data_IF_415960357230
#
_entry.id   IF_415960357230
#
_cell.length_a   1.000
_cell.length_b   1.000
_cell.length_c   1.000
_cell.angle_alpha   90.00
_cell.angle_beta   90.00
_cell.angle_gamma   90.00
#
_symmetry.space_group_name_H-M   'P 1'
#
loop_
_entity.id
_entity.type
_entity.pdbx_description
1 polymer ?
#
# COMPACT_ATOMS: atom_id res chain seq x y z
N UNK A 1 2.91 -5.36 29.73
CA UNK A 1 3.72 -5.57 28.19
C UNK A 1 3.84 -4.41 27.71
N UNK A 2 5.11 -3.32 27.77
CA UNK A 2 5.53 -2.11 26.95
C UNK A 2 5.29 -2.13 25.67
N UNK A 3 5.48 -3.32 24.81
CA UNK A 3 5.74 -3.12 23.46
C UNK A 3 4.55 -3.56 22.81
N UNK A 4 3.99 -4.39 23.04
CA UNK A 4 2.66 -5.45 23.08
C UNK A 4 1.16 -4.38 23.61
N UNK A 5 0.33 -4.43 22.64
CA UNK A 5 -1.18 -3.84 23.03
C UNK A 5 -2.02 -4.79 22.43
N UNK A 6 -3.26 -4.62 22.81
CA UNK A 6 -3.86 -5.44 21.71
C UNK A 6 -4.59 -4.21 20.75
N UNK A 7 -3.97 -5.23 19.56
CA UNK A 7 -4.44 -4.53 18.03
C UNK A 7 -6.07 -4.48 17.51
N UNK A 8 -6.25 -3.52 17.12
CA UNK A 8 -7.86 -3.18 16.68
C UNK A 8 -7.67 -3.10 15.03
N UNK A 9 -8.43 -4.10 14.60
CA UNK A 9 -9.09 -3.79 12.95
C UNK A 9 -10.12 -3.34 12.89
N UNK A 10 -10.39 -1.87 12.21
CA UNK A 10 -11.46 -1.67 11.77
C UNK A 10 -11.51 -1.41 10.52
N UNK A 11 -12.89 -1.84 9.69
CA UNK A 11 -12.84 -1.65 7.97
C UNK A 11 -14.31 -1.84 7.55
N UNK A 12 -14.10 -0.26 7.22
CA UNK A 12 -15.44 0.40 6.72
C UNK A 12 -15.77 -0.02 5.37
N UNK A 13 -16.90 0.04 4.99
CA UNK A 13 -16.84 -0.39 3.37
C UNK A 13 -18.30 -0.20 3.05
N UNK A 14 -18.96 1.00 2.01
CA UNK A 14 -19.99 0.89 1.44
C UNK A 14 -19.89 0.93 -0.21
N UNK A 15 -21.06 0.47 -0.80
CA UNK A 15 -20.80 0.12 -2.20
C UNK A 15 -22.66 0.33 -2.33
N UNK A 16 -22.69 1.13 -3.80
CA UNK A 16 -23.75 0.87 -4.59
C UNK A 16 -23.27 0.56 -6.01
N UNK A 17 -24.56 -0.36 -6.47
CA UNK A 17 -24.19 -0.72 -7.71
C UNK A 17 -25.51 -0.55 -8.24
N UNK A 18 -25.33 -0.91 -10.01
CA UNK A 18 -26.74 -0.91 -10.55
C UNK A 18 -27.04 -1.32 -11.94
N UNK A 19 -27.72 -1.82 -12.88
CA UNK A 19 -27.61 -1.84 -14.17
C UNK A 19 -28.83 -2.08 -15.09
N UNK A 20 -28.57 -1.71 -16.13
CA UNK A 20 -29.35 -1.44 -17.35
C UNK A 20 -29.15 -2.36 -18.58
N UNK A 21 -30.43 -2.46 -19.54
CA UNK A 21 -29.87 -3.29 -20.72
C UNK A 21 -28.56 -2.90 -21.14
N UNK A 22 -28.09 -1.75 -21.26
CA UNK A 22 -27.05 -1.08 -21.74
C UNK A 22 -25.51 -0.90 -20.80
N UNK A 23 -25.97 -0.65 -19.72
CA UNK A 23 -24.96 0.06 -18.42
C UNK A 23 -25.29 -0.37 -17.10
N UNK A 24 -23.79 -1.13 -16.71
CA UNK A 24 -24.14 -1.76 -15.11
C UNK A 24 -22.79 -0.96 -14.97
N UNK A 25 -22.29 -0.78 -13.45
CA UNK A 25 -21.83 0.30 -12.54
C UNK A 25 -21.83 -0.20 -11.21
N UNK A 26 -20.34 -0.43 -10.70
CA UNK A 26 -19.99 -0.83 -9.29
C UNK A 26 -19.40 0.07 -8.98
N UNK A 27 -19.86 1.20 -7.81
CA UNK A 27 -18.89 2.31 -7.08
C UNK A 27 -18.65 1.69 -5.42
N UNK A 28 -17.35 1.61 -4.55
CA UNK A 28 -17.58 1.37 -3.23
C UNK A 28 -16.45 2.47 -2.86
N UNK A 29 -16.63 2.61 -1.59
CA UNK A 29 -15.70 3.64 -0.69
C UNK A 29 -15.65 2.74 0.17
N UNK A 30 -14.49 2.78 1.03
CA UNK A 30 -13.87 1.62 1.70
C UNK A 30 -12.95 2.80 3.24
N UNK A 31 -12.53 3.05 4.26
CA UNK A 31 -11.25 3.21 5.13
C UNK A 31 -11.32 2.29 6.15
N UNK A 32 -9.98 1.59 6.24
CA UNK A 32 -9.67 0.53 6.84
C UNK A 32 -8.31 1.54 8.26
N UNK A 33 -8.65 1.32 9.62
CA UNK A 33 -7.78 1.74 10.43
C UNK A 33 -7.56 0.30 11.74
N UNK A 34 -5.94 0.08 11.01
CA UNK A 34 -5.64 -0.94 11.82
C UNK A 34 -4.09 -0.52 12.89
N UNK A 35 -4.71 -1.01 13.90
CA UNK A 35 -3.37 -0.73 14.83
C UNK A 35 -3.38 -2.36 15.24
N UNK A 36 -1.81 -2.22 15.07
CA UNK A 36 -1.24 -3.55 14.82
C UNK A 36 -0.50 -3.82 16.66
N UNK A 37 -0.16 -5.26 16.96
CA UNK A 37 0.04 -5.73 18.05
C UNK A 37 1.38 -5.21 18.82
N UNK A 38 2.33 -4.32 18.16
CA UNK A 38 3.06 -4.12 18.34
C UNK A 38 2.69 -1.85 18.55
N UNK A 39 2.86 -1.46 19.69
CA UNK A 39 2.82 -0.09 19.56
C UNK A 39 3.52 0.73 18.01
N UNK A 40 2.53 1.89 18.01
CA UNK A 40 2.82 1.95 16.88
C UNK A 40 3.02 1.49 15.45
N UNK A 41 2.55 0.44 15.42
CA UNK A 41 2.96 -0.42 14.22
C UNK A 41 1.40 -0.01 13.79
N UNK A 42 0.53 0.67 13.25
CA UNK A 42 -0.45 1.27 12.88
C UNK A 42 -0.55 1.69 11.12
N UNK A 43 -1.36 1.65 10.36
CA UNK A 43 -1.71 2.18 9.30
C UNK A 43 -3.08 2.55 9.44
N UNK A 44 -3.80 3.37 8.61
CA UNK A 44 -4.88 3.73 7.48
C UNK A 44 -5.23 3.25 6.21
N UNK A 45 -5.89 3.39 5.63
CA UNK A 45 -6.24 4.08 4.25
C UNK A 45 -7.48 3.91 3.69
N UNK A 46 -7.45 4.56 2.95
CA UNK A 46 -8.64 5.14 1.95
C UNK A 46 -8.57 3.98 1.09
N UNK A 47 -9.56 3.93 0.49
CA UNK A 47 -9.67 2.87 -0.71
C UNK A 47 -11.07 3.22 -1.39
N UNK A 48 -11.28 3.14 -2.79
CA UNK A 48 -12.24 3.47 -3.74
C UNK A 48 -12.10 2.56 -5.05
N UNK A 49 -13.30 1.86 -5.10
CA UNK A 49 -13.25 1.21 -6.80
C UNK A 49 -14.43 1.85 -7.52
N UNK A 50 -14.29 1.99 -8.91
CA UNK A 50 -15.34 2.74 -9.60
C UNK A 50 -15.39 1.29 -10.52
N UNK A 51 -16.51 0.78 -11.11
CA UNK A 51 -16.68 -0.12 -12.14
C UNK A 51 -17.77 0.15 -13.14
N UNK A 52 -17.44 0.14 -14.33
CA UNK A 52 -18.43 0.75 -15.21
C UNK A 52 -17.77 0.34 -16.93
N UNK A 53 -19.42 -0.73 -17.03
CA UNK A 53 -19.15 -1.07 -18.58
C UNK A 53 -20.49 -1.00 -19.07
N UNK A 54 -20.35 -0.41 -20.19
CA UNK A 54 -20.85 0.44 -21.36
C UNK A 54 -21.20 -0.31 -23.01
N UNK A 55 -22.74 -0.88 -23.29
CA UNK A 55 -22.95 -1.32 -24.30
C UNK A 55 -23.01 -0.26 -24.84
N UNK A 56 -22.47 0.52 -25.62
CA UNK A 56 -22.38 1.92 -26.78
C UNK A 56 -23.01 1.89 -27.35
N UNK A 57 -22.52 0.56 -28.68
CA UNK A 57 -23.65 0.00 -29.64
C UNK A 57 -23.88 -1.61 -29.39
N UNK A 58 -24.26 -1.95 -30.64
CA UNK A 58 -24.84 -3.59 -30.81
C UNK A 58 -23.22 -4.55 -31.03
N UNK A 59 -22.28 -3.28 -31.74
CA UNK A 59 -20.91 -4.02 -32.14
C UNK A 59 -19.40 -3.61 -30.92
N UNK A 60 -20.03 -2.40 -30.23
CA UNK A 60 -19.16 -1.50 -29.24
C UNK A 60 -19.31 -2.09 -27.73
N UNK A 61 -18.22 -2.29 -27.17
CA UNK A 61 -18.85 -2.45 -25.87
C UNK A 61 -17.60 -1.64 -25.21
N UNK A 62 -17.57 -0.92 -24.33
CA UNK A 62 -16.49 -0.04 -23.78
C UNK A 62 -16.42 -0.50 -21.64
N UNK A 63 -15.60 -0.57 -21.07
CA UNK A 63 -15.30 -0.64 -19.90
C UNK A 63 -14.18 0.19 -19.16
N UNK A 64 -14.26 0.31 -18.07
CA UNK A 64 -13.63 1.29 -17.35
C UNK A 64 -13.47 0.55 -15.77
N UNK A 65 -12.15 0.41 -15.03
CA UNK A 65 -12.48 0.00 -13.51
C UNK A 65 -11.41 0.96 -13.06
N UNK A 66 -10.99 1.70 -12.18
CA UNK A 66 -10.12 2.63 -11.31
C UNK A 66 -10.31 1.71 -9.75
N UNK A 67 -9.29 1.65 -9.13
CA UNK A 67 -8.83 1.24 -7.71
C UNK A 67 -8.39 2.28 -7.90
N UNK A 68 -8.51 3.13 -6.53
CA UNK A 68 -7.66 3.97 -5.96
C UNK A 68 -7.42 3.83 -4.25
N UNK A 69 -6.12 3.86 -3.86
CA UNK A 69 -6.01 3.60 -2.43
C UNK A 69 -4.80 4.51 -1.92
N UNK A 70 -5.17 5.27 -1.36
CA UNK A 70 -4.47 6.05 0.01
C UNK A 70 -4.29 6.23 1.57
N UNK A 71 -2.90 5.13 1.87
CA UNK A 71 -2.45 4.98 2.84
C UNK A 71 -1.13 5.56 3.88
N UNK A 72 -1.71 5.73 4.82
CA UNK A 72 -0.49 6.56 5.76
C UNK A 72 -0.24 4.98 6.69
N UNK A 73 1.02 5.05 6.61
CA UNK A 73 1.96 3.89 7.64
C UNK A 73 1.82 4.55 9.47
N UNK A 74 1.90 3.91 10.07
CA UNK A 74 2.21 4.07 11.31
C UNK A 74 3.83 4.61 11.54
N UNK A 75 4.11 5.54 13.14
CA UNK A 75 5.60 5.93 13.03
C UNK A 75 6.64 5.05 13.25
N UNK A 76 6.23 3.92 13.22
CA UNK A 76 7.24 2.72 14.05
C UNK A 76 7.91 2.12 12.67
N UNK A 77 9.31 1.91 12.10
CA UNK A 77 9.72 1.17 11.88
C UNK A 77 10.52 0.13 12.56
N UNK A 78 9.02 -0.66 12.44
CA UNK A 78 9.77 -2.31 13.05
C UNK A 78 10.27 -3.17 11.57
N UNK A 79 11.79 -3.41 11.72
CA UNK A 79 12.59 -3.80 10.91
C UNK A 79 12.80 -5.58 11.84
N UNK A 80 12.50 -6.69 10.99
CA UNK A 80 12.62 -7.99 12.20
C UNK A 80 13.82 -8.52 12.52
N UNK A 81 14.70 -7.60 11.03
CA UNK A 81 15.94 -7.75 11.38
C UNK A 81 17.31 -7.12 11.75
N UNK A 82 16.33 -6.07 12.79
CA UNK A 82 17.28 -4.85 13.13
C UNK A 82 17.79 -4.97 14.64
N UNK A 83 19.07 -4.21 14.94
CA UNK A 83 19.32 -3.77 16.50
C UNK A 83 17.59 -3.73 17.33
N UNK A 84 16.48 -3.14 16.34
CA UNK A 84 15.37 -2.68 17.24
C UNK A 84 14.71 -3.92 17.98
N UNK A 85 14.76 -4.88 17.73
CA UNK A 85 14.01 -6.46 18.23
C UNK A 85 15.09 -6.62 19.67
N UNK A 86 16.54 -7.09 19.09
CA UNK A 86 17.35 -7.53 19.64
C UNK A 86 17.41 -6.57 21.04
N UNK A 87 17.89 -5.37 20.77
CA UNK A 87 17.86 -4.38 21.82
C UNK A 87 17.01 -4.14 22.74
N UNK A 88 15.51 -3.74 22.28
CA UNK A 88 14.92 -3.08 22.63
C UNK A 88 13.66 -4.02 23.43
N UNK A 89 13.70 -5.27 22.81
CA UNK A 89 12.64 -6.48 23.14
C UNK A 89 13.22 -7.47 23.85
N UNK A 90 14.50 -7.86 23.70
CA UNK A 90 14.91 -9.33 23.91
C UNK A 90 15.97 -9.14 25.04
N UNK A 91 16.56 -7.78 24.76
CA UNK A 91 18.08 -7.67 25.97
C UNK A 91 17.25 -6.90 27.47
N UNK A 92 15.94 -6.25 27.37
CA UNK A 92 15.29 -5.57 28.55
C UNK A 92 14.95 -6.54 29.43
N UNK A 93 15.23 -6.45 31.03
CA UNK A 93 14.65 -7.22 31.72
C UNK A 93 13.72 -7.18 32.51
N UNK A 94 12.43 -8.18 32.31
CA UNK A 94 11.42 -7.71 32.77
C UNK A 94 11.18 -7.13 34.11
N UNK A 95 12.00 -6.74 34.91
CA UNK A 95 12.30 -5.97 35.81
C UNK A 95 13.12 -4.70 35.60
N UNK A 96 13.05 -4.26 34.39
CA UNK A 96 13.88 -3.39 33.92
C UNK A 96 12.92 -1.86 33.80
N UNK A 97 13.31 -0.67 34.25
CA UNK A 97 11.90 -0.08 34.44
C UNK A 97 12.40 1.28 33.62
N UNK A 98 11.17 0.84 32.79
CA UNK A 98 11.14 1.78 31.36
C UNK A 98 11.33 3.62 31.74
N UNK A 99 11.08 3.81 33.09
CA UNK A 99 10.97 5.84 33.60
C UNK A 99 11.97 5.73 34.88
N UNK A 100 12.48 6.93 34.81
CA UNK A 100 13.42 6.90 35.66
C UNK A 100 12.25 7.28 37.15
N UNK A 101 12.79 7.98 37.59
CA UNK A 101 12.54 8.47 39.16
C UNK A 101 11.47 9.65 39.04
N UNK A 102 11.71 10.54 38.22
CA UNK A 102 11.13 11.62 37.79
C UNK A 102 9.79 11.55 36.78
N UNK A 103 9.67 10.11 36.07
CA UNK A 103 8.53 10.09 35.53
C UNK A 103 9.14 9.92 33.71
N UNK A 104 10.01 10.10 33.34
CA UNK A 104 10.87 10.58 32.20
C UNK A 104 10.97 9.36 31.65
N UNK A 105 10.89 8.79 30.34
CA UNK A 105 11.68 7.79 30.04
C UNK A 105 12.90 7.63 29.72
N UNK A 106 13.55 6.49 30.52
CA UNK A 106 14.81 5.66 30.64
C UNK A 106 15.47 5.15 29.67
N UNK A 107 16.39 5.75 28.99
CA UNK A 107 16.87 5.65 27.58
C UNK A 107 17.52 4.18 27.72
N UNK A 108 18.31 3.48 28.55
CA UNK A 108 18.99 2.66 29.12
C UNK A 108 17.99 2.09 30.25
N UNK A 109 17.64 1.23 30.40
CA UNK A 109 16.75 0.71 31.27
C UNK A 109 17.39 -0.40 32.52
N UNK A 110 18.72 -1.35 31.67
CA UNK A 110 19.22 -1.74 32.00
C UNK A 110 20.54 -1.07 32.36
N UNK A 111 20.58 0.14 32.56
CA UNK A 111 21.81 0.78 33.41
C UNK A 111 22.17 0.85 34.68
N UNK A 112 23.39 0.60 35.04
CA UNK A 112 24.07 -0.16 36.21
C UNK A 112 24.09 -1.49 36.38
N UNK A 113 22.88 -2.59 35.45
CA UNK A 113 23.24 -3.45 35.46
C UNK A 113 24.74 -4.49 34.43
N UNK A 114 25.04 -5.39 35.22
CA UNK A 114 26.10 -6.76 34.27
C UNK A 114 26.01 -6.78 33.37
N UNK A 115 24.81 -6.09 32.23
CA UNK A 115 24.33 -6.71 30.80
C UNK A 115 24.97 -5.60 29.77
N UNK A 116 25.06 -6.46 28.28
CA UNK A 116 25.11 -5.62 27.36
C UNK A 116 23.59 -5.25 27.00
N UNK A 117 23.33 -3.70 28.06
CA UNK A 117 21.63 -3.17 28.20
C UNK A 117 20.67 -3.40 27.23
N UNK A 118 19.63 -3.20 26.86
CA UNK A 118 18.72 -3.36 26.43
C UNK A 118 18.49 -1.65 26.31
N UNK A 119 17.85 -1.17 25.06
CA UNK A 119 17.54 -0.07 24.75
C UNK A 119 16.07 0.45 25.30
N UNK A 120 16.04 1.72 25.24
CA UNK A 120 14.20 2.35 25.32
C UNK A 120 14.27 2.93 23.93
N UNK A 121 12.86 2.17 22.82
CA UNK A 121 12.64 2.44 21.96
C UNK A 121 11.37 3.83 22.45
N UNK A 122 10.67 4.06 23.32
CA UNK A 122 9.87 5.22 23.22
C UNK A 122 10.85 6.50 23.61
N UNK A 123 11.78 6.31 24.41
CA UNK A 123 12.76 7.68 24.17
C UNK A 123 13.33 7.98 23.62
N UNK A 124 13.60 7.34 22.42
CA UNK A 124 13.46 7.49 21.08
C UNK A 124 12.58 8.25 20.51
N UNK A 125 11.17 7.78 20.44
CA UNK A 125 10.25 8.44 20.06
C UNK A 125 9.90 9.62 19.93
N UNK A 126 10.44 9.76 21.54
CA UNK A 126 10.09 11.27 22.00
C UNK A 126 10.62 12.39 20.51
N UNK A 127 11.63 12.46 20.26
CA UNK A 127 12.85 13.14 19.24
C UNK A 127 12.46 12.94 17.99
N UNK A 128 11.75 11.90 17.39
CA UNK A 128 11.90 11.35 15.80
C UNK A 128 10.48 11.89 15.68
N UNK A 129 10.36 12.43 14.55
CA UNK A 129 8.77 12.16 13.24
C UNK A 129 9.17 11.96 12.61
N UNK A 130 8.48 10.18 11.94
CA UNK A 130 8.44 9.58 10.73
C UNK A 130 6.75 9.46 10.18
N UNK A 131 6.99 9.84 9.24
CA UNK A 131 5.86 9.96 7.82
C UNK A 131 6.26 9.24 7.20
N UNK A 132 5.20 7.96 6.81
CA UNK A 132 5.40 7.30 5.58
C UNK A 132 4.09 6.75 4.74
N UNK A 133 3.96 6.63 3.87
CA UNK A 133 2.82 5.82 2.97
C UNK A 133 2.89 6.07 1.65
N UNK A 134 1.67 5.33 1.21
CA UNK A 134 1.38 5.65 -0.69
C UNK A 134 0.21 5.63 -0.70
N UNK A 135 0.08 6.29 -2.14
CA UNK A 135 -0.79 6.33 -3.00
C UNK A 135 -0.80 5.59 -3.91
N UNK A 136 -2.17 4.48 -4.64
CA UNK A 136 -1.85 3.38 -5.56
C UNK A 136 -3.05 4.03 -6.39
N UNK A 137 -3.16 4.52 -7.71
CA UNK A 137 -4.22 4.16 -8.80
C UNK A 137 -3.89 3.18 -9.69
N UNK A 138 -4.51 2.18 -9.84
CA UNK A 138 -4.48 0.84 -10.69
C UNK A 138 -5.88 1.54 -11.73
N UNK A 139 -5.68 1.55 -13.30
CA UNK A 139 -7.02 1.34 -13.76
C UNK A 139 -6.55 0.50 -14.78
N UNK A 140 -8.42 0.37 -15.25
CA UNK A 140 -8.23 -0.89 -16.52
C UNK A 140 -9.14 -0.51 -17.29
N UNK A 141 -8.78 -0.27 -18.63
CA UNK A 141 -10.28 0.50 -19.53
C UNK A 141 -9.77 -0.22 -20.44
N UNK A 142 -11.26 -1.25 -20.88
CA UNK A 142 -11.56 -1.98 -22.03
C UNK A 142 -12.56 -1.81 -23.25
N UNK A 143 -12.18 -2.24 -24.25
CA UNK A 143 -13.12 -2.05 -25.71
C UNK A 143 -13.30 -3.70 -26.11
N UNK A 144 -14.55 -3.63 -26.44
CA UNK A 144 -14.66 -5.01 -27.19
C UNK A 144 -15.51 -4.72 -28.61
N UNK A 145 -14.98 -5.23 -29.61
CA UNK A 145 -15.59 -5.02 -30.65
C UNK A 145 -15.57 -6.01 -31.29
N UNK A 146 -17.02 -6.31 -31.70
CA UNK A 146 -17.72 -7.31 -32.32
C UNK A 146 -18.29 -7.27 -33.67
N UNK A 147 -17.17 -8.13 -34.97
CA UNK A 147 -17.36 -7.82 -36.01
C UNK A 147 -17.73 -8.84 -37.17
N UNK A 148 -18.20 -8.47 -38.23
CA UNK A 148 -18.65 -9.19 -38.97
C UNK A 148 -18.12 -11.08 -38.94
N UNK A 149 -18.53 -11.97 -40.49
CA UNK A 149 -18.09 -13.44 -39.32
C UNK A 149 -17.74 -13.91 -38.74
N UNK A 150 -17.54 -13.82 -37.47
CA UNK A 150 -17.45 -14.78 -36.19
C UNK A 150 -16.28 -13.75 -35.42
N UNK A 151 -15.76 -12.72 -36.33
CA UNK A 151 -14.34 -12.10 -35.18
C UNK A 151 -14.63 -10.91 -34.23
N UNK A 152 -14.04 -10.63 -33.52
CA UNK A 152 -13.87 -9.93 -32.67
C UNK A 152 -12.93 -9.52 -32.33
N UNK A 153 -12.65 -7.99 -31.45
CA UNK A 153 -11.79 -7.56 -31.13
C UNK A 153 -11.69 -7.14 -29.86
N UNK A 154 -10.62 -7.35 -28.90
CA UNK A 154 -10.65 -6.85 -27.86
C UNK A 154 -9.40 -5.91 -27.42
N UNK A 155 -9.68 -5.11 -26.98
CA UNK A 155 -8.49 -4.59 -26.41
C UNK A 155 -8.73 -3.71 -24.72
N UNK A 156 -7.36 -4.02 -23.60
CA UNK A 156 -7.33 -3.89 -22.73
C UNK A 156 -5.55 -3.14 -22.68
N UNK A 157 -5.80 -2.09 -21.86
CA UNK A 157 -5.32 -1.32 -21.59
C UNK A 157 -5.25 -0.97 -19.65
N UNK A 158 -3.68 -0.84 -18.95
CA UNK A 158 -3.79 -1.14 -17.96
C UNK A 158 -2.69 0.00 -17.00
N UNK A 159 -2.85 1.16 -17.14
CA UNK A 159 -1.84 1.94 -16.69
C UNK A 159 -2.26 1.69 -14.57
N UNK A 160 -0.94 1.74 -14.10
CA UNK A 160 -0.72 1.96 -12.66
C UNK A 160 0.01 2.97 -12.25
N UNK A 161 -0.06 3.97 -11.17
CA UNK A 161 0.39 4.55 -11.15
C UNK A 161 0.54 3.78 -9.35
N UNK A 162 1.73 4.53 -8.62
CA UNK A 162 2.26 4.24 -7.17
C UNK A 162 3.31 5.32 -7.09
N UNK A 163 2.52 6.30 -6.12
CA UNK A 163 3.78 7.04 -5.21
C UNK A 163 4.01 6.73 -3.53
N UNK A 164 5.04 6.50 -3.88
CA UNK A 164 5.77 6.19 -2.14
C UNK A 164 6.39 7.60 -1.43
N UNK A 165 5.94 8.23 -0.14
CA UNK A 165 6.81 9.27 0.41
C UNK A 165 7.20 8.52 1.78
N UNK A 166 8.07 9.32 2.13
CA UNK A 166 8.31 9.08 3.61
C UNK A 166 9.41 10.50 4.12
N UNK A 167 8.95 10.73 5.29
CA UNK A 167 10.15 11.73 5.60
C UNK A 167 10.02 11.50 7.07
N UNK A 168 11.34 11.87 7.47
CA UNK A 168 11.99 11.49 9.02
C UNK A 168 12.62 12.44 9.47
N UNK A 169 12.51 13.37 10.32
CA UNK A 169 12.89 14.38 11.30
C UNK A 169 13.10 13.92 12.59
N UNK A 170 14.18 14.37 13.19
CA UNK A 170 14.69 14.25 14.49
C UNK A 170 15.24 15.46 14.69
N UNK A 171 14.37 15.60 16.15
CA UNK A 171 14.88 16.55 17.07
C UNK A 171 16.53 16.95 17.43
N UNK A 172 16.94 18.16 17.53
CA UNK A 172 17.82 18.56 18.14
C UNK A 172 18.15 17.91 19.41
N UNK A 173 17.03 18.07 20.49
CA UNK A 173 17.01 17.87 21.84
C UNK A 173 17.54 16.06 22.28
N UNK A 174 17.34 15.29 20.72
CA UNK A 174 17.90 13.80 21.37
C UNK A 174 19.38 14.14 21.97
N UNK A 175 19.40 13.01 23.33
CA UNK A 175 20.94 13.29 23.79
C UNK A 175 21.93 12.64 23.37
N UNK A 176 23.11 13.09 23.09
CA UNK A 176 23.91 12.69 22.21
C UNK A 176 23.84 12.51 20.86
N UNK A 177 22.80 12.97 19.98
CA UNK A 177 23.05 13.50 19.10
C UNK A 177 24.15 14.62 17.98
N UNK A 178 24.92 13.74 16.99
CA UNK A 178 25.68 14.76 16.92
C UNK A 178 25.10 16.03 15.82
N UNK A 179 25.47 16.58 15.21
CA UNK A 179 25.15 17.97 14.78
C UNK A 179 24.81 17.45 13.23
N UNK A 180 25.00 16.21 12.67
CA UNK A 180 25.04 15.79 11.61
C UNK A 180 23.68 14.74 10.99
N UNK A 181 23.69 14.61 12.55
CA UNK A 181 22.06 13.58 13.21
C UNK A 181 21.14 14.42 12.65
N UNK A 182 21.24 15.74 12.88
CA UNK A 182 20.13 16.56 12.96
C UNK A 182 19.75 16.72 11.47
N UNK A 183 18.41 16.79 11.33
CA UNK A 183 17.67 17.00 9.70
C UNK A 183 16.56 16.36 9.20
N UNK A 184 15.84 17.30 8.53
CA UNK A 184 14.76 16.21 7.76
C UNK A 184 15.15 15.43 5.89
N UNK A 185 15.26 14.72 6.42
CA UNK A 185 14.95 13.40 5.22
C UNK A 185 13.79 13.39 4.84
N UNK A 186 13.78 13.67 3.35
CA UNK A 186 12.39 13.10 2.90
C UNK A 186 12.96 12.81 1.33
N UNK A 187 12.07 11.39 1.72
CA UNK A 187 12.31 10.62 0.21
C UNK A 187 10.69 10.49 -0.75
N UNK A 188 10.98 10.46 -1.63
CA UNK A 188 9.72 10.08 -2.63
C UNK A 188 10.39 9.10 -3.53
N UNK A 189 9.50 7.97 -4.43
CA UNK A 189 9.49 7.42 -5.49
C UNK A 189 8.63 7.00 -6.05
N UNK A 190 8.23 7.31 -7.28
CA UNK A 190 7.06 6.78 -7.84
C UNK A 190 7.54 5.40 -8.85
N UNK A 191 6.54 4.67 -9.12
CA UNK A 191 6.44 3.76 -9.86
C UNK A 191 5.47 4.32 -11.03
N UNK A 192 5.49 3.60 -12.73
CA UNK A 192 4.62 3.91 -13.41
C UNK A 192 4.94 2.82 -14.25
N UNK A 193 3.60 1.69 -14.04
CA UNK A 193 3.60 0.39 -14.90
C UNK A 193 2.58 0.63 -15.70
N UNK A 194 2.66 0.46 -16.99
CA UNK A 194 1.68 -0.34 -18.05
C UNK A 194 1.21 -1.50 -18.59
N UNK A 195 0.61 -2.19 -19.08
CA UNK A 195 0.27 -3.62 -19.64
C UNK A 195 -1.22 -3.16 -20.83
N UNK A 196 -0.47 -3.52 -21.94
CA UNK A 196 -1.77 -3.39 -23.26
C UNK A 196 -1.70 -4.64 -23.55
N UNK A 197 -2.95 -5.36 -23.79
CA UNK A 197 -3.32 -6.69 -24.75
C UNK A 197 -4.68 -6.43 -25.96
N UNK A 198 -3.93 -6.93 -26.87
CA UNK A 198 -5.02 -7.03 -27.90
C UNK A 198 -5.09 -8.46 -28.17
N UNK A 199 -6.48 -8.62 -28.24
CA UNK A 199 -6.54 -9.83 -28.88
C UNK A 199 -7.73 -9.97 -29.36
N UNK A 200 -7.27 -10.60 -30.82
CA UNK A 200 -8.65 -10.82 -31.91
C UNK A 200 -8.79 -12.24 -32.14
N UNK A 201 -10.14 -12.81 -31.73
CA UNK A 201 -10.83 -13.85 -31.82
C UNK A 201 -11.41 -14.58 -32.90
N UNK A 202 -11.90 -15.41 -33.68
CA UNK A 202 -12.42 -15.61 -34.61
C UNK A 202 -13.00 -16.63 -33.95
N UNK A 203 -14.54 -17.14 -34.11
CA UNK A 203 -15.68 -17.96 -33.51
C UNK A 203 -16.50 -18.43 -34.55
N UNK A 204 -16.50 -19.62 -35.15
CA UNK A 204 -17.21 -19.95 -35.99
C UNK A 204 -17.83 -21.52 -36.29
N UNK A 205 -19.15 -21.52 -36.31
CA UNK A 205 -19.73 -23.04 -36.32
C UNK A 205 -19.91 -23.67 -37.93
N UNK A 206 -19.20 -24.17 -38.26
CA UNK A 206 -19.75 -25.13 -39.79
C UNK A 206 -19.92 -26.49 -39.58
N UNK A 207 -21.39 -26.87 -39.51
CA UNK A 207 -22.48 -27.90 -39.51
C UNK A 207 -22.26 -28.62 -37.97
N UNK A 208 -21.73 -29.52 -38.10
CA UNK A 208 -21.36 -30.10 -36.48
C UNK A 208 -20.00 -29.22 -35.46
N UNK A 209 -19.49 -28.74 -36.24
CA UNK A 209 -17.77 -28.27 -36.12
C UNK A 209 -17.71 -26.98 -35.48
N UNK A 210 -17.48 -26.61 -34.03
CA UNK A 210 -17.03 -25.34 -33.50
C UNK A 210 -15.90 -24.85 -33.98
N UNK A 211 -15.32 -24.38 -34.60
CA UNK A 211 -13.76 -23.35 -34.34
C UNK A 211 -13.58 -22.41 -33.79
N UNK A 212 -12.37 -22.67 -32.83
CA UNK A 212 -12.34 -20.49 -32.24
C UNK A 212 -10.93 -20.85 -32.32
N UNK A 213 -10.66 -19.47 -32.79
CA UNK A 213 -8.89 -19.21 -33.05
C UNK A 213 -8.39 -17.63 -32.48
N UNK A 214 -7.53 -17.70 -31.50
CA UNK A 214 -7.13 -17.06 -30.64
C UNK A 214 -5.58 -16.20 -31.30
N UNK A 215 -5.74 -14.75 -31.77
CA UNK A 215 -4.34 -14.36 -31.80
C UNK A 215 -4.24 -13.27 -30.29
N UNK A 216 -3.17 -13.35 -29.49
CA UNK A 216 -2.83 -12.15 -28.28
C UNK A 216 -1.69 -11.61 -29.07
N UNK A 217 -1.76 -10.65 -28.59
CA UNK A 217 -0.20 -9.45 -28.22
C UNK A 217 -0.64 -8.49 -27.47
N UNK A 218 0.67 -8.67 -26.56
CA UNK A 218 0.89 -8.14 -25.43
C UNK A 218 2.11 -7.11 -25.17
N UNK A 219 1.95 -6.31 -24.70
CA UNK A 219 3.29 -5.05 -24.28
C UNK A 219 2.98 -4.42 -22.74
N UNK A 220 3.97 -3.97 -22.61
CA UNK A 220 4.60 -3.67 -20.72
C UNK A 220 5.80 -3.00 -20.41
N UNK A 221 5.39 -1.72 -19.75
CA UNK A 221 6.45 -1.21 -19.21
C UNK A 221 6.52 -1.19 -18.40
N UNK A 222 7.93 -0.58 -17.25
CA UNK A 222 7.64 0.17 -16.14
C UNK A 222 8.96 0.86 -15.79
N UNK A 223 8.38 1.80 -15.48
CA UNK A 223 8.93 3.00 -15.09
C UNK A 223 9.18 3.23 -13.27
N UNK A 224 10.45 3.36 -13.20
CA UNK A 224 11.20 3.80 -11.53
C UNK A 224 11.55 5.15 -11.76
N UNK A 225 11.02 6.00 -10.72
CA UNK A 225 11.52 7.27 -10.26
C UNK A 225 11.82 7.88 -8.95
N UNK A 226 13.35 7.82 -8.03
CA UNK A 226 13.42 8.45 -6.87
C UNK A 226 14.15 9.95 -6.69
N UNK A 227 13.55 10.00 -5.59
CA UNK A 227 14.77 11.19 -4.99
C UNK A 227 14.35 10.84 -3.53
N UNK A 228 16.05 11.13 -2.96
CA UNK A 228 16.63 11.23 -1.48
C UNK A 228 17.39 12.25 -0.61
#
# INVERSE_FOLDING_TARGET
DMVFQNGLRQDYNASISGATERVNYYFSLGYINNEGAVQGNEYNAFRSNMKINAKITDWLEVGANVNFQDRSDGDIQVSLGSNYWDNNMLRNSPYASMYDNNGNYEQYPMSGLPTNGGYNYYFDRQYYDLEKGYTVLNTIFNAKITLPAGFSYQFNIAPRYQWFYDRYWMSADLPNASAADRGVNRGWSKNFDWNLNNTITWDKIFGEHHFTATLVQEAEEHRYWSDN
#
